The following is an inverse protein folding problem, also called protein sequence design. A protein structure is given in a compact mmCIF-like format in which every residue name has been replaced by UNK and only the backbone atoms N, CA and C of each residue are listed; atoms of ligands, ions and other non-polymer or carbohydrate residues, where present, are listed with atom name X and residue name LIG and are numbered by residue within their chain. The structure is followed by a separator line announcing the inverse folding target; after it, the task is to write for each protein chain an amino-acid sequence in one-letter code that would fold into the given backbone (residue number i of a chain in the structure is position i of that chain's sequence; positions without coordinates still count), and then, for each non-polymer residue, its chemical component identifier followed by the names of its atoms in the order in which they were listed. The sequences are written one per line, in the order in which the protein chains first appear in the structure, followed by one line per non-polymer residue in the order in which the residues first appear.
data_IF_089547668776
#
_entry.id   IF_089547668776
#
_cell.length_a   1.000
_cell.length_b   1.000
_cell.length_c   1.000
_cell.angle_alpha   90.00
_cell.angle_beta   90.00
_cell.angle_gamma   90.00
#
_symmetry.space_group_name_H-M   'P 1'
#
loop_
_entity.id
_entity.type
_entity.pdbx_description
1 polymer ?
#
# COMPACT_ATOMS: atom_id res chain seq x y z
N UNK A 1 3.40 15.34 -6.66
CA UNK A 1 2.54 15.10 -5.48
C UNK A 1 2.31 16.54 -4.65
N UNK A 2 1.05 17.07 -3.85
CA UNK A 2 1.00 18.15 -2.93
C UNK A 2 -0.07 17.61 -1.44
N UNK A 3 0.32 17.92 -0.81
CA UNK A 3 -0.78 17.20 0.77
C UNK A 3 0.24 17.51 2.21
N UNK A 4 -0.01 17.47 3.14
CA UNK A 4 0.93 16.50 3.98
C UNK A 4 0.62 15.24 4.70
N UNK A 5 0.09 14.39 4.34
CA UNK A 5 0.60 13.18 4.38
C UNK A 5 1.25 12.35 4.17
N UNK A 6 2.30 13.27 3.10
CA UNK A 6 3.97 12.81 2.43
C UNK A 6 3.27 12.17 1.21
N UNK A 7 4.14 11.91 0.00
CA UNK A 7 3.98 10.71 -1.07
C UNK A 7 4.74 9.54 -0.15
N UNK A 8 3.55 8.39 -0.75
CA UNK A 8 3.99 6.63 -0.54
C UNK A 8 2.92 5.86 -1.58
N UNK A 9 2.08 6.94 -2.80
CA UNK A 9 2.01 6.61 -3.83
C UNK A 9 2.64 6.47 -4.92
N UNK A 10 3.63 7.69 -5.28
CA UNK A 10 4.50 7.17 -6.09
C UNK A 10 5.46 6.21 -6.76
N UNK A 11 5.77 5.43 -5.89
CA UNK A 11 5.87 3.42 -5.62
C UNK A 11 5.31 2.72 -6.56
N UNK A 12 4.12 3.17 -6.79
CA UNK A 12 3.29 2.54 -7.12
C UNK A 12 3.07 2.61 -8.42
N UNK A 13 3.95 4.00 -9.27
CA UNK A 13 3.38 4.64 -10.65
C UNK A 13 4.45 3.84 -11.39
N UNK A 14 3.32 3.37 -12.24
CA UNK A 14 4.04 2.21 -13.51
C UNK A 14 3.66 0.59 -12.90
N UNK A 15 3.89 0.22 -12.13
CA UNK A 15 3.40 -1.11 -11.42
C UNK A 15 1.85 -1.78 -11.87
N UNK A 16 1.92 -2.77 -12.28
CA UNK A 16 0.70 -3.82 -12.48
C UNK A 16 -0.26 -3.85 -11.02
N UNK A 17 -1.29 -4.13 -10.71
CA UNK A 17 -2.21 -4.50 -10.24
C UNK A 17 -2.02 -6.00 -9.80
N UNK A 18 -1.61 -6.07 -8.54
CA UNK A 18 -1.09 -7.72 -7.55
C UNK A 18 -2.32 -7.90 -7.01
N UNK A 19 -2.47 -9.35 -7.06
CA UNK A 19 -3.67 -9.98 -5.83
C UNK A 19 -3.10 -11.22 -5.35
N UNK A 20 -4.01 -11.81 -4.60
CA UNK A 20 -3.43 -12.88 -3.98
C UNK A 20 -3.02 -14.52 -4.93
N UNK A 21 -3.99 -14.24 -5.93
CA UNK A 21 -4.34 -15.35 -7.40
C UNK A 21 -3.46 -14.72 -8.22
N UNK A 22 -3.06 -13.35 -8.64
CA UNK A 22 -2.61 -13.17 -9.96
C UNK A 22 -1.54 -12.03 -9.52
N UNK A 23 -0.13 -12.63 -9.45
CA UNK A 23 1.31 -12.17 -9.32
C UNK A 23 1.96 -11.18 -10.60
N UNK A 24 1.87 -9.78 -10.69
CA UNK A 24 2.37 -9.06 -11.08
C UNK A 24 3.22 -7.98 -10.80
N UNK A 25 3.82 -8.11 -9.51
CA UNK A 25 4.84 -7.46 -8.78
C UNK A 25 6.25 -7.44 -9.35
N UNK A 26 7.26 -6.77 -8.87
CA UNK A 26 8.36 -7.08 -9.17
C UNK A 26 9.26 -7.45 -8.31
N UNK A 27 8.89 -8.24 -6.87
CA UNK A 27 9.66 -9.11 -6.21
C UNK A 27 9.63 -11.04 -6.18
N UNK A 28 10.08 -11.19 -7.24
CA UNK A 28 10.12 -12.45 -7.17
C UNK A 28 11.26 -13.35 -6.53
N UNK A 29 10.92 -14.09 -6.04
CA UNK A 29 10.03 -15.43 -5.95
C UNK A 29 8.81 -15.12 -4.84
N UNK A 30 8.60 -14.06 -4.34
CA UNK A 30 7.37 -13.76 -3.42
C UNK A 30 6.62 -13.19 -4.25
N UNK A 31 5.43 -13.60 -3.67
CA UNK A 31 4.14 -12.82 -4.23
C UNK A 31 3.47 -11.49 -2.80
N UNK A 32 3.55 -9.92 -3.33
CA UNK A 32 3.27 -9.16 -2.64
C UNK A 32 2.73 -8.85 -2.01
N UNK A 33 1.04 -9.26 -2.73
CA UNK A 33 0.26 -9.33 -2.69
C UNK A 33 -0.53 -10.15 -1.17
N UNK A 34 0.27 -11.62 -1.31
CA UNK A 34 0.37 -12.50 -0.15
C UNK A 34 1.22 -12.00 1.61
N UNK A 35 2.29 -11.59 0.96
CA UNK A 35 3.17 -11.03 1.81
C UNK A 35 2.15 -10.14 2.97
N UNK A 36 1.90 -9.08 2.39
CA UNK A 36 1.19 -7.57 2.91
C UNK A 36 -0.34 -7.92 2.49
N UNK A 37 -1.24 -8.73 2.73
CA UNK A 37 -2.49 -8.98 2.85
C UNK A 37 -3.77 -8.09 2.12
N UNK A 38 -2.84 -7.75 1.04
CA UNK A 38 -3.76 -6.63 0.34
C UNK A 38 -3.93 -7.07 -1.32
N UNK A 39 -4.98 -5.96 -2.02
CA UNK A 39 -4.55 -5.88 -3.11
C UNK A 39 -4.22 -4.65 -3.93
N UNK A 40 -2.87 -4.45 -4.51
CA UNK A 40 -2.35 -3.07 -4.76
C UNK A 40 -1.19 -3.25 -6.01
N UNK A 41 -1.37 -1.75 -6.54
CA UNK A 41 -0.23 -1.83 -7.38
C UNK A 41 1.42 -2.11 -7.12
N UNK A 42 1.71 -3.22 -6.44
CA UNK A 42 3.19 -3.42 -5.80
C UNK A 42 4.06 -3.52 -6.74
N UNK A 43 5.47 -2.87 -6.37
CA UNK A 43 6.68 -3.32 -6.66
C UNK A 43 7.23 -4.09 -5.72
N UNK A 44 8.28 -3.83 -5.20
CA UNK A 44 9.01 -4.88 -4.54
C UNK A 44 9.43 -3.64 -2.93
N UNK A 45 8.14 -3.96 -2.27
CA UNK A 45 6.89 -4.70 -2.50
C UNK A 45 5.68 -3.32 -2.63
N UNK A 46 5.93 -2.52 -1.54
CA UNK A 46 5.11 -0.63 -1.42
C UNK A 46 5.76 0.00 -0.30
N UNK A 47 5.35 1.21 -0.74
CA UNK A 47 5.10 2.58 0.53
C UNK A 47 3.77 2.83 0.99
N UNK A 48 2.85 2.02 0.34
CA UNK A 48 1.77 2.28 1.06
C UNK A 48 0.85 1.27 0.41
N UNK A 49 -0.16 0.74 1.64
CA UNK A 49 -1.16 -0.58 0.78
C UNK A 49 -2.68 -0.16 1.98
N UNK A 50 -3.31 0.47 1.64
CA UNK A 50 -4.81 1.10 2.02
C UNK A 50 -5.37 -0.12 1.79
N UNK A 51 -5.60 -1.28 0.87
CA UNK A 51 -5.99 -2.19 0.88
C UNK A 51 -5.56 -3.16 1.75
N UNK A 52 -4.93 -2.93 2.51
CA UNK A 52 -4.69 -4.08 3.27
C UNK A 52 -5.06 -4.51 4.94
N UNK A 53 -5.18 -5.52 5.70
CA UNK A 53 -5.55 -5.35 6.50
C UNK A 53 -6.33 -4.24 7.75
N UNK A 54 -7.40 -4.57 8.26
CA UNK A 54 -7.82 -3.27 8.94
C UNK A 54 -7.17 -3.30 10.74
N UNK A 55 -5.69 -3.69 11.04
CA UNK A 55 -5.23 -3.13 12.15
C UNK A 55 -5.85 -1.59 12.55
N UNK A 56 -5.70 -1.51 13.83
CA UNK A 56 -5.95 -0.12 14.00
C UNK A 56 -4.44 0.63 14.95
N UNK A 57 -3.84 0.99 14.87
CA UNK A 57 -2.87 1.48 15.64
C UNK A 57 -1.71 0.78 15.38
N UNK A 58 -0.68 1.21 16.01
CA UNK A 58 1.09 0.02 16.15
C UNK A 58 0.55 -0.94 15.72
N UNK A 59 1.21 -1.72 15.60
CA UNK A 59 1.20 -3.02 14.63
C UNK A 59 3.05 -3.64 15.29
N UNK A 60 3.00 -4.84 15.53
CA UNK A 60 4.16 -6.06 15.36
C UNK A 60 4.51 -6.30 14.16
N UNK A 61 3.05 -6.66 13.54
CA UNK A 61 3.85 -7.25 11.77
C UNK A 61 3.63 -5.83 11.09
N UNK A 62 5.16 -6.36 10.30
CA UNK A 62 5.75 -5.44 9.64
C UNK A 62 4.61 -5.10 7.85
N UNK A 63 4.19 -3.70 8.02
CA UNK A 63 3.57 -3.19 6.16
C UNK A 63 2.12 -4.08 5.82
N UNK A 64 1.57 -5.24 6.51
CA UNK A 64 0.48 -5.88 6.12
C UNK A 64 -0.96 -5.86 6.33
N UNK A 65 -1.05 -4.30 6.91
CA UNK A 65 -2.09 -3.28 7.36
C UNK A 65 -2.36 -2.15 6.44
N UNK A 66 -3.53 -1.67 6.32
CA UNK A 66 -3.47 -0.60 6.13
C UNK A 66 -3.05 1.29 6.61
N UNK A 67 -1.59 1.22 5.44
CA UNK A 67 -0.71 1.72 6.16
C UNK A 67 -0.22 2.82 4.96
N UNK A 68 0.55 3.83 5.14
CA UNK A 68 1.30 4.82 4.23
C UNK A 68 2.65 5.35 5.13
N UNK A 69 3.65 5.06 4.71
CA UNK A 69 5.29 5.17 5.32
C UNK A 69 5.02 6.40 5.66
N UNK A 70 5.51 7.96 4.52
CA UNK A 70 5.39 8.91 4.96
C UNK A 70 4.40 9.73 6.05
N UNK A 71 3.37 9.37 6.32
CA UNK A 71 2.30 9.58 7.41
C UNK A 71 2.33 9.19 8.56
N UNK A 72 2.56 8.11 8.78
CA UNK A 72 2.25 6.98 10.17
C UNK A 72 3.22 5.38 10.48
N UNK A 73 4.34 5.40 8.95
CA UNK A 73 5.34 4.55 9.00
C UNK A 73 4.66 3.35 8.53
N UNK A 74 5.21 2.25 7.82
CA UNK A 74 4.71 0.98 7.58
C UNK A 74 4.10 -0.15 9.02
N UNK A 75 4.17 -0.16 10.16
CA UNK A 75 4.52 -0.57 11.56
C UNK A 75 2.95 0.40 12.17
N UNK A 76 1.94 1.39 11.11
CA UNK A 76 1.11 1.42 11.71
C UNK A 76 -0.25 1.81 10.99
N UNK A 77 -0.86 0.33 10.96
CA UNK A 77 -2.90 1.35 11.10
C UNK A 77 -3.29 2.21 10.54
N UNK A 78 -3.76 2.83 10.07
CA UNK A 78 -4.74 3.53 9.72
C UNK A 78 -6.43 3.38 10.12
N UNK A 79 -6.90 4.44 10.78
CA UNK A 79 -8.35 4.00 11.69
C UNK A 79 -9.06 4.16 10.12
N UNK A 80 -9.35 4.67 9.17
CA UNK A 80 -9.91 5.53 7.99
C UNK A 80 -8.62 5.68 6.84
N UNK A 81 -9.00 4.93 5.75
CA UNK A 81 -8.64 5.77 4.20
C UNK A 81 -9.64 5.68 3.21
N UNK A 82 -9.42 7.05 2.62
CA UNK A 82 -10.47 7.26 1.43
C UNK A 82 -9.44 7.29 -0.08
N UNK A 83 -10.15 6.88 -1.05
CA UNK A 83 -9.55 7.18 -2.17
C UNK A 83 -10.16 7.76 -3.31
N UNK A 84 -9.85 9.31 -3.79
CA UNK A 84 -11.27 9.88 -4.59
C UNK A 84 -10.26 10.36 -5.64
N UNK A 85 -11.34 10.92 -6.61
CA UNK A 85 -10.89 11.45 -7.80
C UNK A 85 -11.78 12.41 -8.51
N UNK A 86 -11.07 13.30 -9.10
CA UNK A 86 -11.58 14.40 -9.71
C UNK A 86 -10.93 15.00 -10.99
N UNK A 87 -11.81 15.13 -12.13
CA UNK A 87 -11.50 15.81 -13.90
C UNK A 87 -10.67 17.24 -13.29
N UNK A 88 -9.74 16.43 -13.89
CA UNK A 88 -8.54 18.03 -14.42
C UNK A 88 -9.27 18.45 -16.14
N UNK A 89 -8.55 19.65 -15.31
CA UNK A 89 -9.28 21.00 -16.72
C UNK A 89 -8.30 20.32 -17.77
#
# INVERSE_FOLDING_TARGET
YSGDAGDSLSWAVGNKFTTLDADHDSHPPDNCATMYKGGWWYGACHGSNLNGLYVKGKSETYANMMCWDKFKGLNYGLKTSRMMIRATA
#
